data_IF_691410308144
#
_entry.id   IF_691410308144
#
_cell.length_a   1.000
_cell.length_b   1.000
_cell.length_c   1.000
_cell.angle_alpha   90.00
_cell.angle_beta   90.00
_cell.angle_gamma   90.00
#
_symmetry.space_group_name_H-M   'P 1'
#
loop_
_entity.id
_entity.type
_entity.pdbx_description
1 polymer ?
#
# COMPACT_ATOMS: atom_id res chain seq x y z
N UNK A 1 14.97 27.35 -5.41
CA UNK A 1 14.62 26.02 -5.07
C UNK A 1 14.02 25.54 -5.26
N UNK A 2 14.24 24.81 -6.68
CA UNK A 2 12.81 24.43 -7.20
C UNK A 2 12.79 22.88 -7.24
N UNK A 3 11.47 22.60 -6.46
CA UNK A 3 10.22 22.04 -6.07
C UNK A 3 10.15 21.21 -7.31
N UNK A 4 10.38 19.67 -7.35
CA UNK A 4 9.48 19.09 -8.78
C UNK A 4 8.70 18.83 -8.63
N UNK A 5 8.00 19.92 -9.22
CA UNK A 5 6.39 19.71 -8.79
C UNK A 5 5.70 18.38 -8.96
N UNK A 6 5.16 17.93 -7.57
CA UNK A 6 4.48 16.65 -7.37
C UNK A 6 2.92 17.77 -8.16
N UNK A 7 2.32 16.79 -8.88
CA UNK A 7 1.10 17.53 -9.66
C UNK A 7 0.21 17.35 -8.97
N UNK A 8 -1.06 18.45 -8.65
CA UNK A 8 -1.53 18.18 -7.44
C UNK A 8 -2.66 17.20 -7.25
N UNK A 9 -2.96 16.75 -8.26
CA UNK A 9 -4.12 15.82 -8.46
C UNK A 9 -2.97 14.39 -7.59
N UNK A 10 -2.15 13.94 -7.51
CA UNK A 10 -0.95 12.95 -6.78
C UNK A 10 -1.27 13.49 -5.24
N UNK A 11 -0.82 14.77 -5.26
CA UNK A 11 -0.82 15.36 -3.61
C UNK A 11 -2.46 14.97 -2.73
N UNK A 12 -3.59 15.82 -4.15
CA UNK A 12 -4.40 15.41 -3.59
C UNK A 12 -5.42 14.07 -3.02
N UNK A 13 -5.07 12.89 -4.21
CA UNK A 13 -5.55 11.61 -4.03
C UNK A 13 -5.02 10.79 -2.71
N UNK A 14 -3.23 11.50 -2.38
CA UNK A 14 -2.48 10.58 -1.40
C UNK A 14 -3.08 11.43 0.08
N UNK A 15 -3.28 13.00 -0.25
CA UNK A 15 -4.12 13.45 1.19
C UNK A 15 -5.10 12.58 1.73
N UNK A 16 -5.96 12.40 0.05
CA UNK A 16 -7.14 11.59 0.68
C UNK A 16 -7.21 10.16 1.03
N UNK A 17 -6.11 9.06 0.27
CA UNK A 17 -6.14 7.90 1.13
C UNK A 17 -5.48 8.19 1.94
N UNK A 18 -4.71 8.64 2.69
CA UNK A 18 -3.83 8.94 3.97
C UNK A 18 -5.24 9.28 5.06
N UNK A 19 -6.13 10.23 4.58
CA UNK A 19 -7.47 10.26 5.76
C UNK A 19 -8.33 8.88 5.67
N UNK A 20 -8.23 8.40 4.59
CA UNK A 20 -9.29 6.79 4.70
C UNK A 20 -8.44 6.22 5.50
N UNK A 21 -7.14 5.76 5.14
CA UNK A 21 -6.33 5.17 6.18
C UNK A 21 -6.53 5.34 7.79
N UNK A 22 -6.81 6.56 8.34
CA UNK A 22 -6.88 6.42 9.49
C UNK A 22 -8.06 6.83 9.92
N UNK A 23 -9.24 6.91 9.08
CA UNK A 23 -10.52 6.43 9.36
C UNK A 23 -11.24 5.00 9.07
N UNK A 24 -9.82 4.30 8.59
CA UNK A 24 -10.46 2.80 8.89
C UNK A 24 -11.61 2.11 7.20
N UNK A 25 -11.07 3.58 6.48
CA UNK A 25 -12.18 3.20 5.23
C UNK A 25 -11.67 2.86 4.06
N UNK A 26 -11.23 1.59 4.12
CA UNK A 26 -10.69 0.37 2.95
C UNK A 26 -10.99 0.46 1.97
N UNK A 27 -12.64 0.50 2.21
CA UNK A 27 -13.45 0.31 0.50
C UNK A 27 -13.05 1.67 -0.35
N UNK A 28 -12.99 2.34 0.52
CA UNK A 28 -12.54 4.31 -0.36
C UNK A 28 -11.46 4.28 -0.86
N UNK A 29 -10.51 4.12 0.28
CA UNK A 29 -8.83 4.23 -0.03
C UNK A 29 -8.98 3.07 -1.63
N UNK A 30 -9.37 2.00 -1.61
CA UNK A 30 -9.43 1.11 -2.55
C UNK A 30 -9.30 1.85 -3.98
N UNK A 31 -10.82 2.18 -3.80
CA UNK A 31 -11.80 3.23 -4.98
C UNK A 31 -10.72 4.48 -5.29
N UNK A 32 -10.03 4.95 -4.21
CA UNK A 32 -9.30 6.28 -4.90
C UNK A 32 -8.05 5.61 -5.92
N UNK A 33 -7.31 4.80 -4.77
CA UNK A 33 -6.17 4.25 -5.96
C UNK A 33 -7.16 3.72 -6.82
N UNK A 34 -7.57 2.97 -7.46
CA UNK A 34 -8.47 2.44 -8.49
C UNK A 34 -8.45 3.92 -9.40
N UNK A 35 -9.35 4.94 -8.76
CA UNK A 35 -9.47 5.87 -9.58
C UNK A 35 -7.94 6.79 -10.12
N UNK A 36 -6.84 7.06 -8.95
CA UNK A 36 -5.88 7.12 -9.93
C UNK A 36 -4.95 6.47 -10.74
N UNK A 37 -5.28 5.07 -10.77
CA UNK A 37 -4.87 4.66 -11.96
C UNK A 37 -5.78 4.49 -13.23
N UNK A 38 -7.04 4.42 -13.28
CA UNK A 38 -7.51 5.11 -14.64
C UNK A 38 -7.39 6.28 -15.19
N UNK A 39 -7.43 7.33 -14.37
CA UNK A 39 -6.80 8.58 -14.33
C UNK A 39 -5.53 8.87 -14.86
N UNK A 40 -4.29 7.52 -14.97
CA UNK A 40 -3.36 8.11 -15.30
C UNK A 40 -2.35 9.22 -14.44
N UNK A 41 -3.05 8.81 -12.97
CA UNK A 41 -2.46 9.98 -11.79
C UNK A 41 -1.28 9.13 -11.43
N UNK A 42 -0.05 9.42 -11.16
CA UNK A 42 0.88 8.85 -11.09
C UNK A 42 0.83 8.34 -9.59
N UNK A 43 0.66 7.20 -9.34
CA UNK A 43 0.73 6.24 -8.19
C UNK A 43 2.00 5.87 -7.13
N UNK A 44 2.31 6.54 -5.91
CA UNK A 44 3.65 6.82 -5.68
C UNK A 44 3.89 4.67 -4.06
N UNK A 45 4.51 4.29 -3.94
CA UNK A 45 4.52 3.87 -2.75
C UNK A 45 3.88 4.22 -1.91
N UNK A 46 4.11 5.71 -1.11
CA UNK A 46 3.45 5.63 0.33
C UNK A 46 1.75 6.00 -0.19
N UNK A 47 1.60 5.89 -1.57
CA UNK A 47 0.08 5.88 -1.82
C UNK A 47 -0.41 4.35 -1.42
N UNK A 48 0.01 3.43 -1.82
CA UNK A 48 0.24 2.06 -1.85
C UNK A 48 0.18 1.60 -0.39
N UNK A 49 1.21 2.32 0.05
CA UNK A 49 1.06 1.82 1.79
C UNK A 49 0.08 2.75 2.77
N UNK A 50 -0.45 3.74 2.53
CA UNK A 50 -1.82 4.12 2.96
C UNK A 50 -3.06 3.61 2.51
N UNK A 51 -3.07 3.02 1.27
CA UNK A 51 -4.26 1.74 1.07
C UNK A 51 -3.96 0.70 1.91
N UNK A 52 -2.93 -0.16 1.76
CA UNK A 52 -2.26 -1.40 2.26
C UNK A 52 -2.82 -1.05 3.98
N UNK A 53 -2.16 -0.32 4.32
CA UNK A 53 -2.95 0.56 5.98
C UNK A 53 -3.98 0.36 6.18
N UNK A 54 -4.92 1.23 5.51
CA UNK A 54 -6.26 1.42 5.39
C UNK A 54 -6.93 -0.33 5.08
N UNK A 55 -6.53 -0.99 4.30
CA UNK A 55 -6.68 -2.66 4.89
C UNK A 55 -6.96 -3.01 6.17
N UNK A 56 -5.35 -2.94 6.95
CA UNK A 56 -5.28 -3.36 7.60
C UNK A 56 -6.01 -3.20 8.47
N UNK A 57 -6.04 -2.04 8.73
CA UNK A 57 -7.50 -1.26 9.62
C UNK A 57 -8.88 -1.89 9.96
N UNK A 58 -9.34 -1.90 8.24
CA UNK A 58 -10.51 -2.76 8.06
C UNK A 58 -10.70 -4.31 8.17
N UNK A 59 -9.31 -4.76 8.92
CA UNK A 59 -9.09 -6.33 8.82
C UNK A 59 -9.18 -7.04 7.56
N UNK A 60 -8.97 -6.34 5.90
CA UNK A 60 -9.11 -6.95 5.17
C UNK A 60 -7.73 -7.27 4.69
N UNK A 61 -7.10 -8.39 4.69
CA UNK A 61 -6.03 -8.76 5.03
C UNK A 61 -5.58 -9.43 3.51
N UNK A 62 -6.79 -9.78 2.70
CA UNK A 62 -6.71 -10.48 1.07
C UNK A 62 -6.03 -9.47 0.57
N UNK A 63 -7.29 -8.00 0.49
CA UNK A 63 -6.85 -6.72 -0.49
C UNK A 63 -5.39 -6.34 0.21
N UNK A 64 -4.89 -6.11 1.35
CA UNK A 64 -3.44 -5.63 1.50
C UNK A 64 -2.34 -6.44 0.51
N UNK A 65 -2.54 -7.76 0.75
CA UNK A 65 -1.52 -8.50 -0.46
C UNK A 65 -1.88 -8.49 -1.50
N UNK A 66 -3.36 -8.74 -1.66
CA UNK A 66 -3.30 -8.35 -3.60
C UNK A 66 -2.29 -7.26 -3.99
N UNK A 67 -2.64 -5.84 -2.88
CA UNK A 67 -1.98 -4.21 -3.40
C UNK A 67 -0.18 -4.65 -3.41
N UNK A 68 -0.15 -5.58 -2.47
CA UNK A 68 1.94 -5.91 -2.95
C UNK A 68 2.01 -6.13 -3.87
N UNK A 69 0.97 -7.66 -4.57
CA UNK A 69 1.06 -8.25 -5.71
C UNK A 69 1.07 -7.04 -6.66
N UNK A 70 0.09 -6.28 -6.57
CA UNK A 70 -0.14 -5.43 -7.59
C UNK A 70 1.02 -4.38 -7.80
N UNK A 71 1.74 -3.73 -6.81
CA UNK A 71 2.77 -3.19 -6.82
C UNK A 71 3.92 -3.99 -7.41
N UNK A 72 4.10 -4.86 -7.49
CA UNK A 72 5.61 -6.00 -7.57
C UNK A 72 5.37 -5.83 -9.22
N UNK A 73 3.81 -6.39 -9.49
CA UNK A 73 3.36 -6.36 -11.06
C UNK A 73 3.36 -5.07 -11.66
N UNK A 74 3.60 -3.69 -10.96
CA UNK A 74 3.84 -2.42 -12.02
C UNK A 74 5.03 -2.05 -11.45
N UNK A 75 6.36 -3.00 -11.07
CA UNK A 75 7.46 -2.48 -10.82
C UNK A 75 7.98 -1.64 -10.04
N UNK A 76 6.62 -1.14 -9.17
CA UNK A 76 6.46 -0.07 -7.95
C UNK A 76 7.93 -0.61 -7.11
N UNK A 77 8.83 0.35 -6.22
CA UNK A 77 9.68 -0.55 -5.30
C UNK A 77 8.62 -0.47 -4.02
N UNK A 78 8.56 -1.83 -3.63
CA UNK A 78 8.17 -2.11 -2.15
C UNK A 78 9.56 -2.02 -0.97
N UNK A 79 8.78 -0.97 -0.13
CA UNK A 79 10.30 -1.21 0.91
C UNK A 79 10.18 -1.80 2.36
N UNK A 80 10.42 -1.54 3.58
CA UNK A 80 10.25 -1.62 4.42
C UNK A 80 9.05 -1.58 5.03
N UNK A 81 8.45 -0.36 5.00
CA UNK A 81 7.12 -0.18 5.37
C UNK A 81 6.38 -0.57 4.66
N UNK A 82 5.95 -1.17 3.32
CA UNK A 82 5.25 -2.08 2.52
C UNK A 82 5.42 -3.50 3.01
N UNK A 83 6.36 -3.90 3.80
CA UNK A 83 6.56 -5.30 3.75
C UNK A 83 6.25 -5.59 5.26
N UNK A 84 6.42 -4.51 6.01
CA UNK A 84 5.27 -4.36 7.43
C UNK A 84 3.77 -4.21 7.51
N UNK A 85 3.36 -3.55 6.78
CA UNK A 85 2.31 -3.28 6.59
C UNK A 85 1.82 -4.88 6.37
N UNK A 86 2.48 -5.79 5.05
CA UNK A 86 1.63 -6.82 4.99
C UNK A 86 2.14 -7.68 5.90
N UNK A 87 3.04 -8.22 6.71
CA UNK A 87 3.16 -9.03 7.45
C UNK A 87 2.23 -8.79 8.90
N UNK A 88 2.18 -7.24 9.03
CA UNK A 88 0.93 -7.18 10.46
C UNK A 88 -0.48 -7.39 10.03
N UNK A 89 -0.87 -7.68 8.55
CA UNK A 89 -1.96 -7.36 8.57
C UNK A 89 -1.99 -9.40 8.24
N UNK A 90 -0.73 -10.19 8.19
CA UNK A 90 -0.98 -11.51 7.52
C UNK A 90 -1.50 -12.06 9.17
N UNK A 91 -0.43 -11.10 10.25
CA UNK A 91 -0.82 -11.71 11.53
C UNK A 91 -2.46 -11.63 12.10
N UNK A 92 -2.66 -10.41 11.70
CA UNK A 92 -4.31 -10.12 12.32
C UNK A 92 -5.59 -11.22 11.65
N UNK A 93 -4.86 -11.34 10.03
CA UNK A 93 -5.84 -12.55 9.09
C UNK A 93 -5.45 -13.84 9.80
N UNK A 94 -4.53 -14.33 10.84
CA UNK A 94 -3.89 -15.50 11.63
C UNK A 94 -3.56 -16.17 10.37
N UNK A 95 -2.76 -15.97 8.75
CA UNK A 95 -1.86 -16.02 8.06
C UNK A 95 -0.90 -16.06 8.73
N UNK A 96 0.18 -17.05 9.37
CA UNK A 96 1.47 -16.90 9.62
C UNK A 96 2.46 -17.67 9.02
N UNK A 97 1.70 -18.96 7.84
CA UNK A 97 2.71 -18.99 6.65
C UNK A 97 2.68 -17.99 5.99
N UNK A 98 1.98 -17.23 5.78
CA UNK A 98 2.48 -15.96 4.55
C UNK A 98 3.03 -14.69 5.16
N UNK A 99 2.82 -15.08 6.62
CA UNK A 99 4.00 -13.65 7.37
C UNK A 99 5.08 -14.36 7.68
N UNK A 100 5.56 -15.39 7.28
CA UNK A 100 6.75 -16.05 7.13
C UNK A 100 7.96 -15.69 5.52
N UNK A 101 6.48 -16.16 4.81
CA UNK A 101 7.33 -16.55 3.28
C UNK A 101 7.30 -14.49 2.62
N UNK A 102 6.78 -13.76 3.67
CA UNK A 102 6.59 -12.57 2.92
C UNK A 102 8.44 -11.58 4.26
N UNK A 103 8.17 -12.40 5.43
CA UNK A 103 10.08 -11.97 5.88
C UNK A 103 11.11 -12.72 5.19
N UNK A 104 11.18 -13.53 4.31
CA UNK A 104 12.02 -14.58 3.92
C UNK A 104 12.33 -13.88 2.36
N UNK A 105 11.18 -13.33 1.91
CA UNK A 105 10.99 -12.60 0.42
C UNK A 105 12.06 -10.85 0.72
N UNK A 106 11.82 -10.97 1.76
CA UNK A 106 11.71 -8.93 2.18
C UNK A 106 13.45 -9.30 2.32
N UNK A 107 13.61 -10.36 3.36
CA UNK A 107 15.55 -10.94 3.26
C UNK A 107 16.13 -10.95 2.27
N UNK A 108 15.60 -12.00 0.98
CA UNK A 108 16.24 -12.62 -0.04
C UNK A 108 16.41 -10.59 -0.90
N UNK A 109 15.46 -9.75 -0.90
CA UNK A 109 15.45 -8.84 -1.74
C UNK A 109 16.48 -7.51 -0.91
N UNK A 110 17.12 -8.09 0.47
CA UNK A 110 18.30 -7.31 0.83
C UNK A 110 17.23 -5.78 1.64
N UNK A 111 16.38 -6.21 2.33
CA UNK A 111 15.12 -5.15 2.63
C UNK A 111 15.67 -5.01 4.10
N UNK A 112 15.51 -3.81 4.71
CA UNK A 112 16.17 -4.01 6.06
C UNK A 112 14.39 -4.13 6.78
#
# INVERSE_FOLDING_TARGET
MSAKGIPANTVTYSAAISACEKCGQWQRALQLLASMHHMGVTVSTVTYNSAMSACKHGGQWQWALHLLQDMEGKEIPADTITYNIAIRVCKLGRQWHRALQLMEDMSAKGIP
#
